data_IF_802077830210
#
_entry.id   IF_802077830210
#
_cell.length_a   1.000
_cell.length_b   1.000
_cell.length_c   1.000
_cell.angle_alpha   90.00
_cell.angle_beta   90.00
_cell.angle_gamma   90.00
#
_symmetry.space_group_name_H-M   'P 1'
#
loop_
_entity.id
_entity.type
_entity.pdbx_description
1 polymer ?
#
# COMPACT_ATOMS: atom_id res chain seq x y z
N UNK A 1 20.43 22.51 -18.22
CA UNK A 1 19.58 21.63 -17.28
C UNK A 1 20.55 21.08 -16.32
N UNK A 2 19.85 21.46 -14.83
CA UNK A 2 20.74 21.08 -13.74
C UNK A 2 20.88 19.61 -14.01
N UNK A 3 22.10 18.99 -13.13
CA UNK A 3 22.27 17.64 -12.91
C UNK A 3 21.40 16.62 -12.65
N UNK A 4 21.20 15.67 -13.26
CA UNK A 4 19.47 14.74 -12.38
C UNK A 4 20.23 14.45 -10.72
N UNK A 5 19.03 14.22 -9.74
CA UNK A 5 19.24 13.92 -8.48
C UNK A 5 19.71 12.34 -8.19
N UNK A 6 20.74 11.91 -7.51
CA UNK A 6 20.70 11.09 -7.13
C UNK A 6 19.82 10.67 -6.22
N UNK A 7 18.54 9.62 -6.43
CA UNK A 7 17.41 9.09 -5.64
C UNK A 7 17.77 8.03 -4.64
N UNK A 8 17.59 8.38 -3.27
CA UNK A 8 17.44 7.27 -2.43
C UNK A 8 16.29 6.94 -1.25
N UNK A 9 15.69 5.78 -0.80
CA UNK A 9 14.92 5.54 0.10
C UNK A 9 15.10 5.75 1.16
N UNK A 10 14.25 6.64 1.98
CA UNK A 10 15.14 6.85 3.53
C UNK A 10 13.69 6.42 3.93
N UNK A 11 12.03 5.60 3.79
CA UNK A 11 11.41 5.67 4.71
C UNK A 11 10.75 4.11 3.58
N UNK A 12 10.73 3.46 5.11
CA UNK A 12 9.66 1.82 4.30
C UNK A 12 8.35 1.64 5.60
N UNK A 13 6.92 1.21 4.64
CA UNK A 13 6.31 0.54 5.51
C UNK A 13 5.89 -0.24 4.85
N UNK A 14 5.28 -1.14 5.55
CA UNK A 14 4.66 -2.67 5.23
C UNK A 14 3.38 -3.42 5.70
N UNK A 15 3.01 -3.34 4.75
CA UNK A 15 1.26 -4.26 5.34
C UNK A 15 1.07 -5.34 4.71
N UNK A 16 1.61 -6.52 5.33
CA UNK A 16 1.25 -7.95 4.59
C UNK A 16 0.65 -9.45 5.53
N UNK A 17 -0.13 -10.09 5.02
CA UNK A 17 0.39 -11.61 5.42
C UNK A 17 1.44 -11.81 6.43
N UNK A 18 2.61 -11.23 6.25
CA UNK A 18 3.94 -11.47 7.02
C UNK A 18 3.94 -10.40 8.34
N UNK A 19 3.74 -9.58 8.44
CA UNK A 19 3.66 -8.72 8.79
C UNK A 19 2.95 -7.60 9.01
N UNK A 20 2.62 -6.58 10.02
CA UNK A 20 2.14 -5.36 10.12
C UNK A 20 2.87 -4.32 10.36
N UNK A 21 4.30 -4.56 10.35
CA UNK A 21 5.35 -3.49 9.88
C UNK A 21 6.78 -4.12 9.38
N UNK A 22 7.69 -2.89 9.20
CA UNK A 22 8.51 -3.28 8.14
C UNK A 22 9.55 -4.22 8.80
N UNK A 23 9.64 -4.24 10.50
CA UNK A 23 10.56 -5.43 11.01
C UNK A 23 9.99 -6.84 11.11
N UNK A 24 8.65 -6.98 11.59
CA UNK A 24 7.68 -8.14 11.10
C UNK A 24 7.82 -8.46 10.11
N UNK A 25 7.60 -7.90 8.81
CA UNK A 25 7.61 -8.41 7.61
C UNK A 25 8.92 -9.43 7.25
N UNK A 26 10.43 -8.25 7.72
CA UNK A 26 11.72 -8.67 7.21
C UNK A 26 11.73 -10.23 8.16
N UNK A 27 11.47 -9.98 9.29
CA UNK A 27 11.97 -11.00 10.11
C UNK A 27 11.11 -12.09 9.63
N UNK A 28 9.92 -12.21 9.05
CA UNK A 28 9.18 -13.66 8.53
C UNK A 28 9.40 -14.05 7.61
N UNK A 29 9.99 -13.08 6.42
CA UNK A 29 10.73 -13.03 5.47
C UNK A 29 12.26 -13.97 5.60
N UNK A 30 12.97 -13.50 6.33
CA UNK A 30 13.73 -14.26 6.50
C UNK A 30 13.92 -15.83 7.38
N UNK A 31 13.19 -15.49 8.27
CA UNK A 31 12.80 -17.52 8.10
C UNK A 31 11.80 -18.20 7.80
N UNK A 32 11.67 -17.72 6.82
CA UNK A 32 10.98 -18.45 5.81
C UNK A 32 9.26 -18.76 6.30
N UNK A 33 8.94 -17.20 6.91
CA UNK A 33 7.48 -17.84 7.30
C UNK A 33 6.38 -17.76 5.96
N UNK A 34 5.29 -18.77 5.80
CA UNK A 34 4.60 -18.44 4.97
C UNK A 34 3.40 -17.31 5.79
N UNK A 35 2.35 -16.63 4.50
CA UNK A 35 1.69 -15.72 5.34
C UNK A 35 0.13 -16.26 4.25
N UNK A 36 0.66 -17.46 3.91
CA UNK A 36 -0.98 -18.36 3.16
C UNK A 36 -1.92 -18.60 4.22
N UNK A 37 -3.24 -18.78 4.47
CA UNK A 37 -3.77 -18.97 5.57
C UNK A 37 -5.09 -19.47 5.02
N UNK A 38 -5.85 -20.49 6.05
CA UNK A 38 -7.51 -20.14 5.92
C UNK A 38 -8.21 -18.88 5.41
N UNK A 39 -9.03 -18.61 4.51
CA UNK A 39 -10.44 -17.95 4.40
C UNK A 39 -10.48 -17.42 5.78
N UNK A 40 -10.59 -16.17 6.53
CA UNK A 40 -11.22 -15.63 7.70
C UNK A 40 -12.59 -15.12 7.18
N UNK A 41 -13.61 -16.01 8.09
CA UNK A 41 -14.77 -14.81 7.53
C UNK A 41 -15.39 -13.45 7.62
N UNK A 42 -14.40 -12.95 8.56
CA UNK A 42 -14.28 -11.73 9.04
C UNK A 42 -14.21 -10.71 7.96
N UNK A 43 -13.55 -10.64 6.82
CA UNK A 43 -13.05 -9.75 5.92
C UNK A 43 -14.66 -9.70 4.90
N UNK A 44 -14.79 -8.65 4.62
CA UNK A 44 -16.37 -8.16 3.79
C UNK A 44 -17.26 -9.30 3.32
N UNK A 45 -17.93 -9.58 4.14
CA UNK A 45 -18.98 -10.70 4.40
C UNK A 45 -18.49 -11.83 3.72
N UNK A 46 -17.24 -12.14 3.82
CA UNK A 46 -16.75 -13.68 2.58
C UNK A 46 -17.43 -14.80 3.42
N UNK A 47 -18.09 -15.71 2.89
CA UNK A 47 -18.98 -16.81 3.50
C UNK A 47 -16.81 -17.73 2.62
N UNK A 48 -16.63 -18.30 3.37
CA UNK A 48 -15.59 -18.93 2.66
C UNK A 48 -15.70 -20.50 2.41
N UNK A 49 -17.05 -20.65 2.20
CA UNK A 49 -17.93 -21.83 1.20
C UNK A 49 -18.29 -21.13 0.32
N UNK A 50 -18.32 -20.33 -0.55
CA UNK A 50 -18.63 -19.55 -2.08
C UNK A 50 -17.83 -20.00 -2.78
N UNK A 51 -16.74 -20.08 -2.22
CA UNK A 51 -15.44 -20.08 -2.69
C UNK A 51 -15.02 -21.60 -2.74
N UNK A 52 -14.30 -22.36 -4.15
CA UNK A 52 -13.40 -23.77 -4.32
C UNK A 52 -12.46 -23.79 -3.64
N UNK A 53 -11.86 -22.60 -3.38
CA UNK A 53 -10.09 -22.78 -2.38
C UNK A 53 -10.29 -22.15 -1.28
N UNK A 54 -9.58 -22.83 0.43
CA UNK A 54 -9.59 -22.55 1.13
C UNK A 54 -8.62 -21.55 1.77
N UNK A 55 -7.35 -21.11 0.97
CA UNK A 55 -6.89 -20.35 1.48
C UNK A 55 -6.54 -18.96 0.77
N UNK A 56 -5.65 -18.10 1.59
CA UNK A 56 -5.44 -16.62 0.76
C UNK A 56 -4.49 -15.99 2.04
N UNK A 57 -3.41 -15.04 1.12
CA UNK A 57 -2.61 -14.21 2.17
C UNK A 57 -3.21 -13.00 2.27
N UNK A 58 -4.39 -12.91 3.42
CA UNK A 58 -4.77 -11.80 4.41
C UNK A 58 -3.84 -11.35 5.24
N UNK A 59 -3.92 -9.93 5.36
CA UNK A 59 -3.31 -9.15 6.38
C UNK A 59 -3.97 -8.95 7.75
N UNK A 60 -4.03 -9.78 8.41
CA UNK A 60 -4.17 -10.60 9.84
C UNK A 60 -4.28 -9.39 10.85
N UNK A 61 -4.78 -9.06 12.04
CA UNK A 61 -4.37 -8.23 12.57
C UNK A 61 -4.60 -6.77 12.34
N UNK A 62 -4.89 -6.52 11.59
CA UNK A 62 -4.89 -4.81 10.71
C UNK A 62 -6.17 -4.09 11.62
N UNK A 63 -5.74 -3.54 12.61
CA UNK A 63 -6.66 -2.85 13.33
C UNK A 63 -6.32 -1.20 12.79
N UNK A 64 -7.33 -0.38 11.40
CA UNK A 64 -7.14 0.71 11.61
C UNK A 64 -7.44 1.91 12.78
N UNK A 65 -8.09 1.30 13.26
CA UNK A 65 -8.70 2.15 14.53
C UNK A 65 -7.11 2.27 15.28
N UNK A 66 -6.33 1.73 15.32
CA UNK A 66 -4.95 2.41 16.16
C UNK A 66 -4.80 3.58 15.32
N UNK A 67 -4.99 4.10 14.26
CA UNK A 67 -4.21 5.20 14.00
C UNK A 67 -5.01 6.33 13.11
N UNK A 68 -6.86 5.63 12.87
CA UNK A 68 -7.69 6.25 11.99
C UNK A 68 -8.88 6.25 12.88
N UNK A 69 -9.81 7.65 12.77
CA UNK A 69 -10.58 7.54 13.29
C UNK A 69 -11.89 7.04 12.69
N UNK A 70 -13.13 6.80 13.27
CA UNK A 70 -13.86 5.64 13.47
C UNK A 70 -14.80 6.47 11.93
N UNK A 71 -14.71 7.81 11.95
CA UNK A 71 -15.29 8.65 10.48
C UNK A 71 -14.13 8.64 9.07
N UNK A 72 -13.22 8.37 9.04
CA UNK A 72 -11.97 8.15 8.54
C UNK A 72 -12.14 6.41 7.80
N UNK A 73 -12.52 5.71 8.84
CA UNK A 73 -12.59 4.39 8.01
C UNK A 73 -13.92 4.19 7.44
N UNK A 74 -14.98 4.35 7.45
CA UNK A 74 -15.91 4.71 7.11
C UNK A 74 -15.78 5.46 5.62
N UNK A 75 -14.98 6.06 5.52
CA UNK A 75 -14.50 6.99 4.24
C UNK A 75 -13.44 5.59 3.39
N UNK A 76 -13.08 4.99 3.62
CA UNK A 76 -12.22 4.43 3.07
C UNK A 76 -12.17 2.81 2.67
N UNK A 77 -12.43 2.31 1.43
CA UNK A 77 -12.05 0.99 1.25
C UNK A 77 -11.15 0.51 2.07
N UNK A 78 -11.03 -0.88 2.00
CA UNK A 78 -9.81 -1.50 2.45
C UNK A 78 -8.26 -1.48 2.13
N UNK A 79 -8.04 -1.44 0.50
CA UNK A 79 -6.82 -1.24 0.22
C UNK A 79 -6.12 0.02 0.16
N UNK A 80 -7.27 1.13 0.55
CA UNK A 80 -6.95 2.80 0.84
C UNK A 80 -6.50 2.65 2.52
N UNK A 81 -7.14 1.57 3.33
CA UNK A 81 -6.70 1.86 4.69
C UNK A 81 -5.52 0.78 4.76
N UNK A 82 -5.01 -0.02 3.82
CA UNK A 82 -3.63 -0.29 3.93
C UNK A 82 -2.65 0.57 3.65
N UNK A 83 -2.85 1.29 2.46
CA UNK A 83 -2.14 2.39 1.98
C UNK A 83 -2.17 3.08 2.65
N UNK A 84 -2.99 3.81 3.53
CA UNK A 84 -2.49 4.85 4.86
C UNK A 84 -1.96 4.42 6.01
N UNK A 85 -2.13 3.22 6.18
CA UNK A 85 -1.30 2.68 6.99
C UNK A 85 -0.09 2.51 7.05
N UNK A 86 0.75 1.77 5.77
CA UNK A 86 1.95 1.68 4.71
C UNK A 86 2.70 2.92 5.04
N UNK A 87 2.08 3.78 4.22
CA UNK A 87 2.32 5.36 3.98
C UNK A 87 2.63 6.00 5.73
N UNK A 88 1.75 5.59 6.33
CA UNK A 88 2.58 6.14 8.00
C UNK A 88 3.71 5.71 8.38
N UNK A 89 4.14 4.59 8.37
CA UNK A 89 5.41 3.85 8.92
C UNK A 89 6.28 4.50 8.02
N UNK A 90 6.35 4.46 6.80
CA UNK A 90 7.01 5.20 5.41
C UNK A 90 7.73 6.41 5.68
N UNK A 91 6.37 6.98 6.02
CA UNK A 91 6.74 8.74 6.70
C UNK A 91 7.27 8.69 7.40
N UNK A 92 6.65 7.91 9.13
CA UNK A 92 7.71 7.90 9.98
C UNK A 92 9.18 7.87 9.94
N UNK A 93 9.23 6.60 9.36
CA UNK A 93 10.34 5.86 9.46
C UNK A 93 11.52 6.90 8.54
N UNK A 94 11.42 7.45 7.19
CA UNK A 94 12.15 8.49 6.70
C UNK A 94 12.81 9.40 7.10
N UNK A 95 12.45 9.82 8.59
CA UNK A 95 13.04 11.17 9.58
C UNK A 95 12.95 12.62 8.72
N UNK A 96 11.89 12.69 7.46
CA UNK A 96 12.05 13.91 6.99
C UNK A 96 11.00 14.84 7.88
N UNK A 97 11.47 16.21 8.43
CA UNK A 97 10.58 17.42 8.92
C UNK A 97 9.60 17.55 7.65
N UNK A 98 8.60 17.42 7.63
CA UNK A 98 7.60 18.24 6.58
C UNK A 98 7.31 18.92 6.97
N UNK A 99 8.07 20.17 6.38
CA UNK A 99 7.61 21.36 6.23
C UNK A 99 6.55 21.92 5.22
N UNK A 100 5.61 22.76 5.71
CA UNK A 100 4.62 23.39 5.05
C UNK A 100 5.07 23.85 3.34
N UNK A 101 6.09 24.16 3.09
CA UNK A 101 7.44 24.06 1.53
C UNK A 101 7.20 22.75 0.98
N UNK A 102 7.95 21.88 1.58
CA UNK A 102 7.96 20.77 1.69
C UNK A 102 6.78 19.85 1.06
N UNK A 103 5.52 19.67 1.80
CA UNK A 103 4.53 19.55 1.85
C UNK A 103 3.63 19.95 0.08
N UNK A 104 3.93 21.11 0.15
CA UNK A 104 3.33 22.04 -1.00
C UNK A 104 3.86 21.53 -2.39
N UNK A 105 5.25 20.67 -2.25
CA UNK A 105 5.83 20.32 -3.60
C UNK A 105 6.22 18.63 -3.76
N UNK A 106 5.97 17.80 -2.62
CA UNK A 106 6.32 16.98 -2.63
C UNK A 106 4.96 15.69 -3.02
N UNK A 107 5.42 14.94 -3.77
CA UNK A 107 4.57 13.60 -4.56
C UNK A 107 3.74 12.91 -3.92
N UNK A 108 3.07 12.29 -4.13
CA UNK A 108 2.48 10.67 -4.15
C UNK A 108 1.92 10.09 -5.26
N UNK A 109 2.46 9.14 -5.35
CA UNK A 109 2.64 8.03 -6.24
C UNK A 109 2.00 7.08 -6.45
N UNK A 110 0.97 6.30 -6.16
CA UNK A 110 0.34 5.17 -5.49
C UNK A 110 0.07 4.33 -6.93
N UNK A 111 0.36 2.68 -6.89
CA UNK A 111 -0.30 2.13 -7.77
C UNK A 111 -1.37 0.84 -7.26
N UNK A 112 -2.60 0.55 -8.16
CA UNK A 112 -3.27 -0.34 -7.63
C UNK A 112 -3.95 -0.86 -8.85
N UNK A 113 -4.36 -1.92 -8.96
CA UNK A 113 -5.03 -2.51 -9.87
C UNK A 113 -6.54 -2.07 -10.05
N UNK A 114 -6.77 -2.70 -9.32
CA UNK A 114 -8.41 -2.70 -8.48
C UNK A 114 -8.94 -1.72 -7.87
N UNK A 115 -8.57 -1.06 -7.55
CA UNK A 115 -9.27 0.02 -6.32
C UNK A 115 -10.21 -0.49 -5.25
N UNK A 116 -10.98 0.24 -4.72
CA UNK A 116 -11.75 -0.10 -4.10
C UNK A 116 -12.97 -0.58 -4.11
N UNK A 117 -13.10 -2.19 -4.79
CA UNK A 117 -13.78 -2.59 -5.66
C UNK A 117 -14.98 -3.41 -4.47
N UNK A 118 -14.45 -3.47 -3.40
CA UNK A 118 -15.22 -4.22 -1.86
C UNK A 118 -16.31 -3.52 -1.92
N UNK A 119 -16.10 -2.08 -1.63
CA UNK A 119 -17.15 -1.20 -1.44
C UNK A 119 -18.20 -0.92 -2.51
N UNK A 120 -17.83 -0.81 -3.64
CA UNK A 120 -18.56 -1.50 -4.89
C UNK A 120 -19.86 -2.76 -4.77
N UNK A 121 -18.74 -3.42 -4.27
CA UNK A 121 -19.93 -4.76 -3.93
C UNK A 121 -20.45 -4.51 -2.83
N UNK A 122 -20.07 -3.96 -2.08
CA UNK A 122 -20.73 -3.93 -0.46
C UNK A 122 -22.14 -3.04 -1.20
N UNK A 123 -22.16 -1.61 -2.05
CA UNK A 123 -22.86 -1.09 -2.49
C UNK A 123 -23.70 -1.98 -3.56
N UNK A 124 -23.39 -2.71 -4.23
CA UNK A 124 -24.49 -3.69 -5.09
C UNK A 124 -25.13 -4.72 -4.43
N UNK A 125 -24.48 -4.96 -3.24
CA UNK A 125 -25.01 -5.90 -2.30
C UNK A 125 -26.61 -5.47 -1.62
N UNK A 126 -26.51 -4.14 -1.00
CA UNK A 126 -27.27 -3.57 -0.08
C UNK A 126 -28.49 -3.05 -1.53
N UNK A 127 -27.92 -2.72 -3.15
CA UNK A 127 -29.14 -2.79 -3.71
C UNK A 127 -29.55 -3.69 -4.36
N UNK A 128 -29.11 -4.62 -4.55
CA UNK A 128 -29.80 -5.89 -4.98
C UNK A 128 -30.39 -7.07 -4.46
N UNK A 129 -29.54 -7.00 -3.39
CA UNK A 129 -29.56 -8.14 -2.42
C UNK A 129 -30.83 -7.61 -1.17
N UNK A 130 -30.27 -6.47 -0.75
CA UNK A 130 -31.04 -6.27 0.89
C UNK A 130 -32.39 -5.06 0.12
N UNK A 131 -32.47 -5.23 -1.20
CA UNK A 131 -33.43 -4.08 -1.92
C UNK A 131 -33.56 -2.60 -1.55
N UNK A 132 -32.28 -2.16 -0.66
CA UNK A 132 -32.32 -0.65 -0.44
C UNK A 132 -32.21 0.11 -1.58
N UNK A 133 -32.46 1.55 -2.12
CA UNK A 133 -33.20 2.15 -2.18
C UNK A 133 -31.58 3.15 -2.48
N UNK A 134 -30.71 3.63 -1.78
CA UNK A 134 -29.64 3.99 -1.75
C UNK A 134 -28.70 3.14 -1.36
N UNK A 135 -27.20 3.72 -2.04
CA UNK A 135 -26.13 2.89 -1.51
C UNK A 135 -25.19 4.28 -0.70
N UNK A 136 -24.07 3.89 0.08
CA UNK A 136 -23.22 5.17 0.43
C UNK A 136 -22.86 6.18 -0.25
N UNK A 137 -23.05 7.62 0.08
CA UNK A 137 -22.73 8.50 -0.46
C UNK A 137 -21.59 8.36 -0.86
N UNK A 138 -20.34 7.90 -0.28
CA UNK A 138 -19.25 8.10 -0.51
C UNK A 138 -18.78 6.57 -1.45
N UNK A 139 -19.30 5.93 -1.97
CA UNK A 139 -19.25 4.22 -2.67
C UNK A 139 -18.53 4.55 -3.88
N UNK A 140 -18.66 5.95 -4.50
CA UNK A 140 -17.86 6.09 -6.00
C UNK A 140 -16.39 6.66 -5.38
N UNK A 141 -16.30 7.94 -4.31
CA UNK A 141 -15.27 7.82 -3.95
C UNK A 141 -14.00 6.58 -3.52
N UNK A 142 -14.79 5.97 -2.58
CA UNK A 142 -13.76 4.46 -2.52
C UNK A 142 -14.03 3.75 -3.12
N UNK A 143 -14.08 3.16 -4.38
CA UNK A 143 -13.97 2.64 -5.41
C UNK A 143 -12.87 3.05 -6.28
N UNK A 144 -12.66 4.04 -6.38
CA UNK A 144 -11.87 4.62 -7.39
C UNK A 144 -10.59 4.47 -6.56
N UNK A 145 -9.38 3.82 -7.70
CA UNK A 145 -7.98 3.86 -7.72
C UNK A 145 -7.32 4.50 -7.27
N UNK A 146 -7.27 5.49 -7.14
CA UNK A 146 -6.46 6.76 -6.65
C UNK A 146 -7.08 7.34 -5.34
N UNK A 147 -8.07 6.48 -4.25
CA UNK A 147 -8.66 6.36 -3.39
C UNK A 147 -7.40 6.68 -2.38
N UNK A 148 -6.55 5.29 -2.52
CA UNK A 148 -5.12 5.69 -1.37
C UNK A 148 -4.39 6.89 -1.64
N UNK A 149 -3.72 7.08 -2.77
CA UNK A 149 -3.37 8.55 -3.22
C UNK A 149 -4.14 9.50 -2.21
N UNK A 150 -5.05 9.63 -2.85
CA UNK A 150 -5.72 11.11 -2.13
C UNK A 150 -5.93 10.92 -0.79
N UNK A 151 -6.09 9.91 0.19
CA UNK A 151 -5.76 9.69 1.28
C UNK A 151 -4.81 10.10 2.03
N UNK A 152 -3.70 9.60 1.45
CA UNK A 152 -2.39 9.94 1.76
C UNK A 152 -1.82 11.37 1.68
N UNK A 153 -2.15 11.89 0.37
CA UNK A 153 -2.03 13.77 0.07
C UNK A 153 -2.69 14.03 1.14
N UNK A 154 -4.02 14.30 1.55
CA UNK A 154 -4.84 15.18 2.32
C UNK A 154 -4.05 14.78 3.38
N UNK A 155 -4.09 13.21 4.14
CA UNK A 155 -3.87 13.25 5.48
C UNK A 155 -2.33 13.81 6.14
N UNK A 156 -1.20 14.07 4.98
CA UNK A 156 -0.14 14.86 5.16
C UNK A 156 0.02 16.17 4.90
N UNK A 157 -0.95 16.10 4.13
CA UNK A 157 -0.93 18.01 3.09
C UNK A 157 0.02 17.74 2.59
N UNK A 158 0.15 16.96 1.16
CA UNK A 158 1.28 16.21 0.24
C UNK A 158 0.92 16.95 -0.62
N UNK A 159 0.90 18.04 -1.71
CA UNK A 159 0.30 18.93 -2.37
C UNK A 159 0.39 18.50 -3.65
N UNK A 160 2.06 18.32 -4.10
CA UNK A 160 2.49 17.79 -4.77
C UNK A 160 1.88 17.32 -6.14
N UNK A 161 2.66 16.70 -7.23
CA UNK A 161 2.06 15.67 -7.96
C UNK A 161 1.68 14.44 -7.15
N UNK A 162 0.15 14.03 -7.86
CA UNK A 162 -0.61 13.13 -6.88
C UNK A 162 -1.39 12.26 -7.78
N UNK A 163 -0.98 10.98 -8.04
CA UNK A 163 -1.48 10.24 -9.10
C UNK A 163 -1.40 8.89 -8.62
N UNK A 164 -2.25 8.03 -9.25
CA UNK A 164 -2.62 6.40 -9.39
C UNK A 164 -1.99 6.21 -11.09
N UNK A 165 -1.19 4.82 -10.61
CA UNK A 165 -0.71 4.34 -11.69
C UNK A 165 -1.24 2.82 -11.69
N UNK A 166 -2.11 2.10 -12.83
CA UNK A 166 -2.55 0.98 -12.89
C UNK A 166 -2.01 0.35 -14.23
N UNK A 167 -1.41 -0.85 -14.09
CA UNK A 167 -0.78 -1.37 -14.90
C UNK A 167 -0.49 -3.07 -14.36
N UNK A 168 -1.85 -3.70 -13.72
CA UNK A 168 -2.08 -4.76 -13.17
C UNK A 168 -1.18 -4.83 -12.31
N UNK A 169 -0.28 -6.18 -12.04
CA UNK A 169 0.36 -6.04 -11.04
C UNK A 169 1.81 -6.04 -11.01
N UNK A 170 1.92 -4.83 -11.95
CA UNK A 170 3.10 -4.11 -12.01
C UNK A 170 3.14 -2.77 -11.95
N UNK A 171 1.94 -2.44 -11.36
CA UNK A 171 1.18 -1.28 -11.30
C UNK A 171 2.34 -0.23 -9.71
N UNK A 172 2.55 -1.09 -8.91
CA UNK A 172 3.29 -0.35 -7.74
C UNK A 172 4.72 -0.08 -8.02
N UNK A 173 5.74 -0.96 -8.69
CA UNK A 173 6.74 -0.85 -9.60
C UNK A 173 6.91 0.21 -10.76
N UNK A 174 5.95 0.56 -11.18
CA UNK A 174 5.64 1.44 -12.01
C UNK A 174 5.17 2.94 -11.33
N UNK A 175 4.70 2.88 -10.57
CA UNK A 175 4.46 4.15 -9.52
C UNK A 175 5.54 4.24 -8.75
N UNK A 176 6.52 3.30 -8.04
CA UNK A 176 7.73 3.86 -7.93
C UNK A 176 8.75 4.52 -8.85
N UNK A 177 9.11 3.92 -10.24
CA UNK A 177 9.64 4.13 -11.31
C UNK A 177 9.17 5.83 -11.59
N UNK A 178 7.89 6.07 -11.82
CA UNK A 178 7.29 7.28 -12.05
C UNK A 178 8.01 8.75 -11.03
N UNK A 179 7.43 8.32 -9.69
CA UNK A 179 7.69 8.57 -8.36
C UNK A 179 9.40 9.27 -8.45
N UNK A 180 10.66 8.36 -8.55
CA UNK A 180 11.93 8.34 -9.13
C UNK A 180 12.22 9.47 -10.06
N UNK A 181 11.44 9.08 -11.05
CA UNK A 181 11.81 10.20 -12.15
C UNK A 181 11.20 11.95 -11.88
N UNK A 182 10.35 11.82 -11.16
CA UNK A 182 9.60 13.46 -10.22
C UNK A 182 10.80 13.58 -9.59
N UNK A 183 11.41 12.81 -8.59
CA UNK A 183 12.52 13.11 -7.83
C UNK A 183 13.84 13.28 -8.14
N UNK A 184 13.98 12.72 -9.20
CA UNK A 184 15.77 12.25 -10.17
C UNK A 184 15.39 14.00 -10.87
N UNK A 185 14.43 13.96 -11.47
CA UNK A 185 14.25 15.76 -12.73
C UNK A 185 14.46 16.98 -11.51
N UNK A 186 13.96 16.75 -10.17
CA UNK A 186 13.66 17.64 -9.20
C UNK A 186 12.31 18.64 -9.44
N UNK A 187 11.29 17.83 -9.98
CA UNK A 187 9.70 18.51 -10.08
C UNK A 187 9.01 18.21 -8.97
N UNK A 188 9.64 17.37 -7.63
CA UNK A 188 9.42 17.05 -6.75
C UNK A 188 10.59 16.86 -5.67
N UNK A 189 10.47 17.16 -4.74
CA UNK A 189 11.70 17.40 -3.76
C UNK A 189 11.73 15.66 -2.90
N UNK A 190 10.33 15.93 -2.22
CA UNK A 190 10.60 13.92 -2.22
C UNK A 190 8.43 13.41 -2.94
N UNK A 191 8.96 12.23 -2.28
CA UNK A 191 7.85 12.00 -3.17
C UNK A 191 7.57 10.64 -1.89
N UNK A 192 6.53 9.70 -1.64
CA UNK A 192 5.49 9.12 -0.94
C UNK A 192 5.56 7.81 -2.60
N UNK A 193 6.06 6.76 -2.30
CA UNK A 193 5.28 5.96 -3.85
C UNK A 193 5.23 4.15 -3.04
N UNK A 194 4.85 3.81 -4.01
CA UNK A 194 4.33 2.42 -3.39
C UNK A 194 2.89 1.71 -4.29
N UNK A 195 2.55 0.81 -3.40
CA UNK A 195 1.03 0.32 -3.95
C UNK A 195 0.58 -0.33 -2.72
N UNK A 196 -1.23 -0.29 -2.88
CA UNK A 196 -1.82 -1.32 -2.22
C UNK A 196 -2.96 -1.96 -3.23
N UNK A 197 -3.37 -3.03 -2.39
CA UNK A 197 -4.28 -4.37 -3.21
C UNK A 197 -5.21 -5.16 -1.89
N UNK A 198 -6.43 -4.99 -1.85
CA UNK A 198 -7.48 -5.50 -1.28
C UNK A 198 -8.45 -6.39 -2.02
N UNK A 199 -8.08 -7.86 -3.13
CA UNK A 199 -8.78 -7.91 -3.77
C UNK A 199 -9.57 -9.16 -2.96
N UNK A 200 -9.63 -9.33 -1.80
CA UNK A 200 -10.45 -10.22 -0.83
C UNK A 200 -11.96 -9.76 -0.54
N UNK A 201 -12.50 -9.69 -1.50
CA UNK A 201 -14.26 -9.66 -1.53
C UNK A 201 -14.93 -10.62 -2.43
N UNK A 202 -15.98 -11.57 -2.20
CA UNK A 202 -16.65 -12.07 -2.76
C UNK A 202 -16.71 -12.50 -4.62
N UNK A 203 -16.56 -11.51 -5.28
CA UNK A 203 -16.67 -10.96 -6.84
C UNK A 203 -15.34 -11.10 -6.92
N UNK A 204 -14.51 -10.83 -6.25
CA UNK A 204 -12.70 -10.62 -6.83
C UNK A 204 -12.68 -12.14 -6.83
N UNK A 205 -12.84 -12.55 -5.34
CA UNK A 205 -12.39 -14.35 -5.85
C UNK A 205 -13.39 -15.17 -6.35
N UNK A 206 -14.91 -14.68 -6.71
CA UNK A 206 -15.44 -15.95 -7.78
C UNK A 206 -14.70 -15.22 -8.72
N UNK A 207 -14.19 -14.23 -9.39
CA UNK A 207 -13.29 -14.17 -10.65
C UNK A 207 -12.17 -15.07 -10.85
N UNK A 208 -11.44 -14.75 -9.84
CA UNK A 208 -10.22 -15.08 -9.87
C UNK A 208 -10.32 -17.18 -9.95
N UNK A 209 -11.45 -17.28 -9.16
CA UNK A 209 -11.74 -18.87 -9.26
C UNK A 209 -12.85 -18.97 -10.88
N UNK A 210 -13.06 -18.58 -11.53
CA UNK A 210 -13.12 -18.95 -12.81
C UNK A 210 -12.49 -18.79 -13.48
N UNK A 211 -11.04 -17.91 -13.75
CA UNK A 211 -9.52 -18.13 -13.79
C UNK A 211 -9.33 -19.27 -14.01
N UNK A 212 -9.41 -20.44 -13.14
CA UNK A 212 -9.02 -21.64 -12.61
C UNK A 212 -7.36 -21.48 -12.68
N UNK A 213 -7.00 -20.18 -12.35
CA UNK A 213 -5.50 -20.42 -11.89
C UNK A 213 -5.01 -20.13 -10.20
N UNK A 214 -5.79 -20.47 -8.98
CA UNK A 214 -6.20 -20.15 -7.94
C UNK A 214 -5.67 -21.80 -7.10
N UNK A 215 -4.29 -21.57 -6.93
CA UNK A 215 -4.15 -23.25 -5.99
C UNK A 215 -5.22 -23.36 -5.18
N UNK A 216 -5.13 -24.88 -4.49
CA UNK A 216 -5.90 -25.22 -3.45
C UNK A 216 -5.22 -25.04 -2.74
N UNK A 217 -4.18 -24.90 -2.37
CA UNK A 217 -2.94 -25.47 -1.06
C UNK A 217 -1.91 -24.24 -0.86
N UNK A 218 -1.03 -23.97 -1.93
CA UNK A 218 -0.06 -22.98 -1.68
C UNK A 218 0.25 -22.29 -3.24
N UNK A 219 1.51 -21.02 -2.96
CA UNK A 219 2.22 -20.60 -4.28
C UNK A 219 3.51 -21.63 -4.35
N UNK A 220 3.84 -21.70 -5.34
CA UNK A 220 5.24 -22.79 -5.68
C UNK A 220 5.40 -22.04 -6.50
N UNK A 221 6.46 -20.48 -6.59
CA UNK A 221 6.83 -19.93 -8.20
C UNK A 221 8.13 -21.03 -9.05
N UNK A 222 8.09 -20.99 -9.88
CA UNK A 222 8.47 -22.17 -10.98
C UNK A 222 8.56 -23.50 -10.48
N UNK A 223 8.86 -24.18 -9.53
CA UNK A 223 7.91 -25.73 -9.17
C UNK A 223 7.78 -26.38 -10.38
N UNK A 224 7.81 -27.45 -10.49
CA UNK A 224 7.24 -28.34 -11.08
C UNK A 224 5.37 -29.01 -11.02
N UNK A 225 5.44 -28.98 -9.99
CA UNK A 225 4.02 -29.26 -8.83
C UNK A 225 3.64 -27.99 -8.71
N UNK A 226 3.66 -26.69 -9.23
CA UNK A 226 2.89 -25.94 -9.18
C UNK A 226 1.82 -26.10 -9.61
N UNK A 227 0.72 -25.69 -8.85
CA UNK A 227 -1.17 -25.49 -9.12
C UNK A 227 -1.46 -24.30 -9.13
N UNK A 228 -0.96 -23.10 -9.41
CA UNK A 228 -1.52 -21.77 -9.38
C UNK A 228 -0.97 -20.83 -8.08
N UNK A 229 -1.68 -19.66 -8.17
CA UNK A 229 -1.46 -18.68 -7.73
C UNK A 229 -2.30 -18.89 -6.09
N UNK A 230 -1.96 -18.13 -5.51
CA UNK A 230 -2.66 -17.58 -3.62
C UNK A 230 -3.01 -16.39 -4.27
N UNK A 231 -4.64 -16.08 -3.95
CA UNK A 231 -4.94 -14.48 -3.69
C UNK A 231 -4.53 -13.37 -2.50
N UNK A 232 -4.00 -12.78 -2.24
CA UNK A 232 -3.37 -12.18 -1.33
C UNK A 232 -4.11 -10.50 -1.21
N UNK A 233 -4.03 -9.96 0.10
CA UNK A 233 -3.63 -8.15 0.25
C UNK A 233 -2.54 -7.79 0.72
N UNK A 234 -2.13 -6.80 0.67
CA UNK A 234 -1.17 -5.71 1.26
C UNK A 234 -1.01 -4.14 0.69
N UNK A 235 -0.34 -3.91 1.37
CA UNK A 235 0.59 -2.18 1.14
C UNK A 235 2.07 -2.04 1.29
N UNK A 236 2.84 -1.42 0.47
CA UNK A 236 4.32 -1.21 0.74
C UNK A 236 3.82 0.23 0.13
N UNK A 237 4.81 0.88 1.12
CA UNK A 237 5.16 2.31 0.84
C UNK A 237 6.56 2.71 1.14
N UNK A 238 6.94 3.09 -0.42
CA UNK A 238 8.51 3.88 0.46
C UNK A 238 8.87 5.55 0.00
N UNK A 239 9.63 6.23 1.02
CA UNK A 239 9.92 7.42 0.93
C UNK A 239 10.77 8.00 0.07
N UNK A 240 10.82 8.68 -1.33
CA UNK A 240 12.43 8.90 -1.84
C UNK A 240 12.81 10.49 -2.13
N UNK A 241 13.39 10.81 -1.83
CA UNK A 241 14.32 11.92 -1.79
C UNK A 241 15.87 12.28 -2.71
N UNK A 242 16.01 13.12 -2.45
CA UNK A 242 17.79 13.56 -3.10
C UNK A 242 18.78 13.14 -2.29
N UNK A 243 19.50 11.91 -2.48
CA UNK A 243 20.29 12.09 -1.63
C UNK A 243 21.28 13.13 -1.02
N UNK A 244 21.50 14.34 -1.34
CA UNK A 244 22.15 15.34 -1.28
C UNK A 244 21.49 15.75 0.76
N UNK A 245 20.36 16.00 -0.29
CA UNK A 245 19.03 16.31 1.37
C UNK A 245 19.04 15.65 2.25
N UNK A 246 19.48 14.00 2.22
CA UNK A 246 19.29 12.82 3.02
C UNK A 246 20.13 12.86 3.61
N UNK A 247 21.45 13.18 3.09
CA UNK A 247 22.91 13.62 3.74
C UNK A 247 22.58 14.75 4.45
N UNK A 248 22.21 15.54 4.41
CA UNK A 248 22.27 17.04 5.23
C UNK A 248 21.75 17.08 6.31
N UNK A 249 20.46 16.20 5.97
CA UNK A 249 19.91 15.85 7.54
C UNK A 249 20.58 14.95 8.72
N UNK A 250 21.36 14.48 8.16
CA UNK A 250 22.21 12.80 8.74
C UNK A 250 23.13 14.06 9.81
N UNK A 251 23.58 15.01 8.63
CA UNK A 251 24.99 16.12 9.06
C UNK A 251 24.35 17.25 10.24
N UNK A 252 23.48 17.43 9.98
CA UNK A 252 22.88 18.02 11.13
C UNK A 252 22.52 17.91 12.69
N UNK A 253 21.58 16.64 12.27
CA UNK A 253 21.69 15.36 13.85
C UNK A 253 22.75 15.10 14.23
N UNK A 254 23.92 15.03 13.64
CA UNK A 254 25.26 14.80 14.22
C UNK A 254 25.95 15.98 14.74
N UNK A 255 25.76 17.49 14.26
CA UNK A 255 25.89 18.70 14.87
C UNK A 255 25.01 19.08 16.20
N UNK A 256 23.87 18.44 16.06
CA UNK A 256 22.79 19.08 17.09
C UNK A 256 22.63 18.00 18.17
N UNK A 257 23.38 16.68 18.45
CA UNK A 257 22.57 15.58 19.29
C UNK A 257 21.89 14.92 18.84
N UNK A 258 21.87 13.63 19.74
CA UNK A 258 20.92 12.38 19.59
C UNK A 258 19.15 13.08 19.46
N UNK A 259 18.55 13.14 18.46
CA UNK A 259 17.04 12.70 18.45
C UNK A 259 16.60 11.58 18.29
N UNK A 260 16.39 10.91 19.15
CA UNK A 260 16.45 9.26 19.88
C UNK A 260 16.26 8.75 17.76
N UNK A 261 17.14 8.50 17.38
CA UNK A 261 17.49 7.55 16.03
C UNK A 261 17.06 5.45 16.42
N UNK A 262 16.32 5.42 16.02
CA UNK A 262 16.41 3.39 15.48
C UNK A 262 17.23 4.10 14.56
N UNK A 263 18.01 3.36 14.34
CA UNK A 263 19.19 3.34 13.06
C UNK A 263 18.43 2.45 11.87
N UNK A 264 18.08 2.85 10.87
CA UNK A 264 17.61 2.62 9.64
C UNK A 264 18.59 2.81 8.55
N UNK A 265 19.26 1.57 8.21
CA UNK A 265 20.34 1.91 7.30
C UNK A 265 19.84 2.90 5.91
N UNK A 266 20.75 3.30 5.12
CA UNK A 266 20.26 4.33 3.70
C UNK A 266 20.50 2.74 2.75
N UNK A 267 19.29 2.59 1.79
CA UNK A 267 19.44 2.08 1.04
C UNK A 267 19.40 2.58 -0.17
N UNK A 268 20.72 2.22 -0.95
CA UNK A 268 20.76 3.03 -1.97
C UNK A 268 20.00 2.68 -3.51
N UNK A 269 18.58 2.63 -3.97
CA UNK A 269 18.80 2.61 -5.04
C UNK A 269 19.50 3.26 -6.32
N UNK A 270 20.54 2.05 -6.60
CA UNK A 270 21.43 2.84 -8.10
C UNK A 270 20.35 2.31 -9.06
N UNK A 271 20.46 3.54 -10.00
CA UNK A 271 19.92 3.47 -11.39
C UNK A 271 21.02 4.02 -12.37
#
# INVERSE_FOLDING_TARGET
VAAPHRVVVTGVGVLSSLGLDTASFWSALAEGRSGIGPIRASVNRLDASAVRFENVAEVSGFEPSAFLEAKEISFMDRFAQLAVGAAREAIESSGIEWTPDLQERAAVVTGSCMGGRGAEENGYWELFHNHRTRVHPLTIPMGMSNAGTSQISMRWGLQGPAYTVSTACASSAHAIGQAFHLVRSGVAPAAVAGGSEAPLFLGGLKAWEAMRVVSKDTCRPFSLDRTGLIVGEGAAMLVLEPLEAALARVADGLLHGPRGAAGGGLGQVVG
#
